data_IF_263782678392
#
_entry.id   IF_263782678392
#
_cell.length_a   1.000
_cell.length_b   1.000
_cell.length_c   1.000
_cell.angle_alpha   90.00
_cell.angle_beta   90.00
_cell.angle_gamma   90.00
#
_symmetry.space_group_name_H-M   'P 1'
#
loop_
_entity.id
_entity.type
_entity.pdbx_description
1 polymer ?
#
# COMPACT_ATOMS: atom_id res chain seq x y z
N UNK A 1 -21.22 27.41 1.36
CA UNK A 1 -21.78 26.44 3.03
C UNK A 1 -21.86 24.61 2.43
N UNK A 2 -20.64 24.43 2.55
CA UNK A 2 -20.54 23.70 2.42
C UNK A 2 -20.82 22.16 3.55
N UNK A 3 -21.93 21.61 3.29
CA UNK A 3 -22.93 20.72 3.87
C UNK A 3 -22.40 19.63 5.31
N UNK A 4 -23.34 19.73 5.70
CA UNK A 4 -22.64 18.88 7.44
C UNK A 4 -22.51 17.00 7.14
N UNK A 5 -22.88 16.68 6.07
CA UNK A 5 -22.79 15.37 5.76
C UNK A 5 -21.97 14.39 5.09
N UNK A 6 -20.64 15.29 4.96
CA UNK A 6 -19.07 14.74 4.67
C UNK A 6 -18.33 13.86 5.27
N UNK A 7 -19.00 13.80 7.08
CA UNK A 7 -18.26 13.15 8.26
C UNK A 7 -19.60 12.39 8.24
N UNK A 8 -20.66 11.79 7.40
CA UNK A 8 -21.22 10.17 7.71
C UNK A 8 -21.04 9.56 6.65
N UNK A 9 -20.56 9.98 5.85
CA UNK A 9 -20.22 8.98 4.51
C UNK A 9 -18.61 8.07 5.00
N UNK A 10 -17.78 9.00 5.95
CA UNK A 10 -16.73 8.30 6.13
C UNK A 10 -16.79 6.94 7.04
N UNK A 11 -17.33 7.32 8.33
CA UNK A 11 -17.67 6.06 8.94
C UNK A 11 -18.09 5.07 8.67
N UNK A 12 -18.34 4.60 7.22
CA UNK A 12 -17.93 2.82 6.81
C UNK A 12 -17.11 3.01 6.26
N UNK A 13 -16.06 3.81 5.95
CA UNK A 13 -14.81 3.72 4.84
C UNK A 13 -13.42 2.90 5.80
N UNK A 14 -13.88 3.40 6.93
CA UNK A 14 -12.91 2.84 8.31
C UNK A 14 -12.67 0.85 8.66
N UNK A 15 -13.82 0.45 8.38
CA UNK A 15 -14.06 -0.46 8.98
C UNK A 15 -13.74 -1.50 7.29
N UNK A 16 -13.71 -0.60 6.03
CA UNK A 16 -13.54 -1.11 4.80
C UNK A 16 -11.57 -0.98 4.78
N UNK A 17 -10.76 -0.06 5.67
CA UNK A 17 -9.74 0.06 5.10
C UNK A 17 -8.75 -0.79 5.83
N UNK A 18 -9.08 -1.11 7.31
CA UNK A 18 -9.22 -1.73 8.35
C UNK A 18 -8.59 -3.43 8.07
N UNK A 19 -10.05 -3.50 7.34
CA UNK A 19 -10.22 -5.19 6.58
C UNK A 19 -8.97 -5.31 5.55
N UNK A 20 -8.72 -4.27 4.56
CA UNK A 20 -8.02 -4.56 3.57
C UNK A 20 -6.54 -4.28 4.48
N UNK A 21 -6.22 -3.46 5.26
CA UNK A 21 -5.16 -3.24 6.14
C UNK A 21 -4.43 -5.03 6.75
N UNK A 22 -5.66 -5.56 7.13
CA UNK A 22 -5.30 -6.64 7.46
C UNK A 22 -5.10 -7.87 6.98
N UNK A 23 -5.75 -7.87 5.84
CA UNK A 23 -5.44 -8.57 4.56
C UNK A 23 -3.96 -8.19 3.52
N UNK A 24 -3.78 -7.48 3.62
CA UNK A 24 -2.39 -6.71 3.55
C UNK A 24 -1.35 -7.08 3.87
N UNK A 25 -1.88 -7.46 5.82
CA UNK A 25 -0.31 -7.70 6.33
C UNK A 25 -0.38 -9.26 7.01
N UNK A 26 -1.80 -9.86 5.96
CA UNK A 26 -1.82 -11.66 6.20
C UNK A 26 -0.61 -11.85 4.71
N UNK A 27 -1.20 -11.12 3.69
CA UNK A 27 -0.05 -11.22 2.44
C UNK A 27 1.71 -10.46 2.51
N UNK A 28 1.90 -9.57 3.55
CA UNK A 28 3.17 -9.37 3.77
C UNK A 28 3.46 -10.90 4.74
N UNK A 29 3.22 -11.30 5.72
CA UNK A 29 3.52 -12.35 6.61
C UNK A 29 3.62 -13.89 5.33
N UNK A 30 2.91 -13.43 4.79
CA UNK A 30 2.94 -14.99 3.89
C UNK A 30 4.51 -14.59 2.81
N UNK A 31 4.36 -13.75 2.10
CA UNK A 31 5.70 -13.59 1.39
C UNK A 31 6.72 -13.58 1.93
N UNK A 32 6.98 -13.06 3.73
CA UNK A 32 8.14 -13.32 4.28
C UNK A 32 8.60 -14.95 4.15
N UNK A 33 7.39 -15.29 4.96
CA UNK A 33 7.66 -16.86 5.02
C UNK A 33 8.65 -17.44 3.48
N UNK A 34 7.85 -17.09 2.31
CA UNK A 34 8.30 -18.08 1.03
C UNK A 34 9.68 -17.07 0.97
N UNK A 35 9.85 -16.16 1.35
CA UNK A 35 11.67 -15.14 0.75
C UNK A 35 12.52 -16.24 2.04
N UNK A 36 12.00 -16.24 3.18
CA UNK A 36 12.66 -17.29 4.27
C UNK A 36 13.05 -18.57 3.69
N UNK A 37 12.15 -19.19 3.01
CA UNK A 37 11.96 -20.79 2.60
C UNK A 37 12.91 -20.89 1.19
N UNK A 38 12.78 -19.32 0.40
CA UNK A 38 13.85 -19.09 -1.04
C UNK A 38 15.38 -19.48 -0.68
N UNK A 39 15.41 -18.11 0.94
CA UNK A 39 16.95 -18.51 0.87
C UNK A 39 17.74 -19.62 1.71
N UNK A 40 16.74 -20.24 2.09
CA UNK A 40 17.24 -21.58 2.93
C UNK A 40 17.14 -22.53 1.79
N UNK A 41 16.74 -22.56 0.91
CA UNK A 41 16.80 -23.43 -0.29
C UNK A 41 18.29 -22.94 -1.11
N UNK A 42 19.14 -21.78 -1.42
CA UNK A 42 19.98 -21.91 -2.00
C UNK A 42 20.96 -22.20 -1.14
N UNK A 43 21.21 -22.37 0.01
CA UNK A 43 22.01 -22.22 0.85
C UNK A 43 23.22 -21.14 1.30
N UNK A 44 23.93 -21.16 1.95
CA UNK A 44 24.75 -19.81 2.23
C UNK A 44 26.58 -19.97 1.07
N UNK A 45 26.33 -20.92 0.70
CA UNK A 45 27.28 -21.49 -0.30
C UNK A 45 27.81 -20.93 -1.70
N UNK A 46 28.62 -19.56 -1.56
CA UNK A 46 29.20 -18.93 -2.76
C UNK A 46 29.57 -19.51 -3.50
N UNK A 47 29.76 -21.14 -3.65
CA UNK A 47 30.84 -21.89 -4.49
C UNK A 47 29.96 -22.87 -5.71
N UNK A 48 28.68 -22.38 -6.17
CA UNK A 48 27.85 -22.41 -6.98
C UNK A 48 27.72 -22.26 -8.38
N UNK A 49 28.51 -21.35 -9.09
CA UNK A 49 28.53 -20.70 -10.17
C UNK A 49 28.48 -21.39 -11.46
N UNK A 50 27.99 -22.84 -11.42
CA UNK A 50 27.39 -23.55 -12.30
C UNK A 50 25.99 -24.55 -11.91
N UNK A 51 25.34 -23.88 -10.55
CA UNK A 51 24.14 -24.65 -10.88
C UNK A 51 23.25 -23.77 -11.35
N UNK A 52 22.10 -24.64 -12.52
CA UNK A 52 21.34 -23.60 -13.00
C UNK A 52 19.82 -23.38 -12.23
N UNK A 53 19.96 -24.18 -10.96
CA UNK A 53 18.82 -24.18 -9.94
C UNK A 53 18.98 -22.79 -9.05
N UNK A 54 20.26 -22.55 -8.83
CA UNK A 54 20.94 -21.01 -8.62
C UNK A 54 20.14 -20.05 -8.94
N UNK A 55 20.37 -20.13 -10.57
CA UNK A 55 19.63 -19.01 -10.84
C UNK A 55 18.09 -18.43 -11.03
N UNK A 56 17.80 -19.92 -11.37
CA UNK A 56 16.36 -20.12 -11.11
C UNK A 56 16.06 -19.47 -9.65
N UNK A 57 16.24 -19.45 -8.60
CA UNK A 57 16.29 -19.58 -7.19
C UNK A 57 16.41 -18.06 -6.80
N UNK A 58 17.18 -17.39 -7.27
CA UNK A 58 17.81 -15.88 -7.16
C UNK A 58 16.82 -15.37 -7.94
N UNK A 59 16.35 -15.62 -8.87
CA UNK A 59 15.25 -15.05 -10.25
C UNK A 59 13.62 -14.80 -8.64
N UNK A 60 13.15 -16.01 -8.80
CA UNK A 60 12.27 -16.09 -7.60
C UNK A 60 11.99 -15.41 -6.68
N UNK A 61 13.48 -15.83 -5.29
CA UNK A 61 13.93 -14.32 -4.72
C UNK A 61 13.78 -13.40 -5.22
N UNK A 62 14.17 -12.31 -5.99
CA UNK A 62 13.88 -11.26 -6.44
C UNK A 62 12.25 -10.61 -6.98
N UNK A 63 11.63 -11.78 -7.36
CA UNK A 63 10.04 -11.18 -7.92
C UNK A 63 9.40 -11.28 -6.14
N UNK A 64 9.28 -12.24 -5.26
CA UNK A 64 8.75 -12.20 -3.62
C UNK A 64 9.54 -11.03 -3.36
N UNK A 65 10.61 -10.51 -3.35
CA UNK A 65 10.76 -9.81 -2.70
C UNK A 65 10.29 -8.22 -3.35
N UNK A 66 9.74 -8.23 -4.84
CA UNK A 66 8.87 -7.19 -5.38
C UNK A 66 7.95 -7.09 -5.10
N UNK A 67 7.14 -8.31 -4.98
CA UNK A 67 6.07 -7.95 -4.71
C UNK A 67 5.67 -7.57 -3.03
N UNK A 68 6.99 -8.10 -1.89
CA UNK A 68 7.08 -8.11 -0.59
C UNK A 68 6.92 -6.31 -0.46
N UNK A 69 7.79 -5.54 -1.55
CA UNK A 69 7.84 -4.07 -1.62
C UNK A 69 6.55 -3.20 -1.61
N UNK A 70 5.91 -3.88 -2.55
CA UNK A 70 4.51 -3.17 -3.30
C UNK A 70 3.73 -3.27 -2.27
N UNK A 71 3.60 -4.99 -1.30
CA UNK A 71 2.27 -4.79 -0.29
C UNK A 71 2.29 -4.16 1.00
N UNK A 72 4.36 -4.00 1.18
CA UNK A 72 4.56 -3.09 2.48
C UNK A 72 4.18 -1.00 1.98
N UNK A 73 4.19 -0.86 1.09
CA UNK A 73 3.65 0.42 0.27
C UNK A 73 2.66 0.33 0.37
N UNK A 74 1.41 -0.70 -0.27
CA UNK A 74 0.18 -0.84 0.33
C UNK A 74 -0.43 -0.80 1.13
N UNK A 75 0.35 -1.01 2.31
CA UNK A 75 -0.02 -1.16 3.84
C UNK A 75 0.41 0.35 4.45
N UNK A 76 1.37 0.85 3.94
CA UNK A 76 1.58 2.33 4.52
C UNK A 76 0.32 3.08 3.76
N UNK A 77 -0.36 2.81 2.70
CA UNK A 77 -1.22 4.04 1.98
C UNK A 77 -2.62 3.54 2.81
N UNK A 78 -2.73 2.59 3.16
CA UNK A 78 -4.05 2.12 3.89
C UNK A 78 -4.37 2.57 5.09
N UNK A 79 -2.85 2.15 6.38
CA UNK A 79 -2.58 2.77 7.55
C UNK A 79 -2.85 4.62 7.60
N UNK A 80 -2.44 5.09 6.29
CA UNK A 80 -2.43 6.37 6.35
C UNK A 80 -3.61 6.92 6.12
N UNK A 81 -4.53 6.62 4.98
CA UNK A 81 -5.37 6.72 4.80
C UNK A 81 -6.44 6.50 6.30
N UNK A 82 -6.45 5.66 6.78
CA UNK A 82 -6.87 5.04 8.05
C UNK A 82 -6.74 6.47 9.35
N UNK A 83 -5.67 7.12 9.48
CA UNK A 83 -5.13 8.04 10.41
C UNK A 83 -5.60 9.14 9.95
N UNK A 84 -5.78 9.35 8.26
CA UNK A 84 -6.69 11.00 8.06
C UNK A 84 -8.27 10.62 8.20
N UNK A 85 -8.80 9.30 8.21
CA UNK A 85 -10.13 9.38 8.87
C UNK A 85 -10.23 9.36 9.95
N UNK A 86 -9.45 9.23 10.77
CA UNK A 86 -9.35 9.36 12.26
C UNK A 86 -9.23 10.85 12.89
N UNK A 87 -8.39 11.55 11.73
CA UNK A 87 -8.14 12.84 12.58
C UNK A 87 -9.27 14.09 12.11
N UNK A 88 -10.04 13.47 11.01
CA UNK A 88 -11.39 14.28 10.84
C UNK A 88 -10.68 15.07 8.61
N UNK A 89 -9.30 14.84 8.92
CA UNK A 89 -8.94 15.26 7.38
C UNK A 89 -9.21 14.58 6.19
N UNK A 90 -9.79 14.09 6.25
CA UNK A 90 -10.09 12.66 5.55
C UNK A 90 -10.64 13.76 4.15
N UNK A 91 -10.55 14.05 3.58
CA UNK A 91 -10.81 14.85 1.74
C UNK A 91 -10.31 16.07 2.00
N UNK A 92 -9.49 16.37 3.01
CA UNK A 92 -8.34 17.55 2.89
C UNK A 92 -6.98 17.25 1.73
N UNK A 93 -6.37 18.42 1.20
CA UNK A 93 -5.34 17.90 0.44
C UNK A 93 -4.26 18.48 1.20
N UNK A 94 -2.84 17.47 0.99
CA UNK A 94 -2.03 17.49 2.08
C UNK A 94 -0.68 18.58 1.23
N UNK A 95 -1.23 19.57 0.32
CA UNK A 95 -0.54 20.65 -0.63
C UNK A 95 -1.05 21.99 -0.64
N UNK A 96 -2.76 21.86 -0.52
CA UNK A 96 -2.91 23.17 -0.65
C UNK A 96 -4.14 23.03 0.64
N UNK A 97 -4.62 22.14 1.11
CA UNK A 97 -5.60 22.51 2.52
C UNK A 97 -6.81 22.17 2.00
N UNK A 98 -7.23 22.59 0.91
CA UNK A 98 -8.56 22.28 -0.09
C UNK A 98 -9.20 20.83 0.01
N UNK A 99 -10.52 20.99 -0.59
CA UNK A 99 -11.39 19.51 0.05
C UNK A 99 -11.19 18.85 -1.79
N UNK A 100 -10.73 17.48 -1.50
CA UNK A 100 -10.70 16.42 -2.68
C UNK A 100 -12.35 16.14 -2.32
N UNK A 101 -12.09 16.06 -3.79
CA UNK A 101 -13.74 15.69 -4.52
C UNK A 101 -14.13 13.82 -4.06
N UNK A 102 -15.35 14.05 -3.05
CA UNK A 102 -16.00 12.53 -2.25
C UNK A 102 -15.89 11.66 -3.63
N UNK A 103 -15.95 12.20 -4.97
CA UNK A 103 -16.11 11.01 -5.77
C UNK A 103 -14.53 10.33 -5.80
N UNK A 104 -13.72 11.67 -5.58
CA UNK A 104 -12.29 10.50 -6.45
C UNK A 104 -11.74 9.91 -4.66
N UNK A 105 -12.54 10.05 -3.40
CA UNK A 105 -12.06 9.36 -2.57
C UNK A 105 -12.55 7.32 -2.89
N UNK A 106 -14.04 7.75 -2.94
CA UNK A 106 -14.71 6.27 -3.51
C UNK A 106 -14.01 5.74 -4.27
N UNK A 107 -13.49 6.50 -5.69
CA UNK A 107 -12.71 5.55 -6.54
C UNK A 107 -11.45 5.17 -6.32
N UNK A 108 -10.83 6.06 -5.29
CA UNK A 108 -9.31 6.03 -4.95
C UNK A 108 -9.33 6.73 -3.74
N UNK A 109 -9.28 5.70 -2.44
CA UNK A 109 -9.55 6.19 -1.00
C UNK A 109 -7.98 6.42 -0.62
N UNK A 110 -6.82 5.91 -1.24
CA UNK A 110 -5.63 6.33 -1.21
C UNK A 110 -5.17 8.13 -1.59
N UNK A 111 -6.18 8.37 -2.20
CA UNK A 111 -6.10 10.11 -2.78
C UNK A 111 -5.34 10.87 -1.51
N UNK A 112 -4.34 11.69 -2.14
CA UNK A 112 -3.82 12.54 -0.50
C UNK A 112 -4.20 14.10 -1.11
N UNK A 113 -4.32 13.88 -2.58
CA UNK A 113 -4.12 15.47 -2.92
C UNK A 113 -5.21 15.97 -4.09
N UNK A 114 -5.77 16.98 -3.47
CA UNK A 114 -7.10 17.52 -5.25
C UNK A 114 -6.71 17.59 -6.49
N UNK A 115 -7.38 17.50 -7.29
CA UNK A 115 -7.34 17.55 -8.80
C UNK A 115 -6.19 18.38 -9.39
N UNK A 116 -6.34 19.55 -8.82
CA UNK A 116 -5.23 20.14 -8.85
C UNK A 116 -3.99 20.17 -8.70
N UNK A 117 -3.34 19.96 -7.44
CA UNK A 117 -2.62 19.49 -6.78
C UNK A 117 -1.72 17.86 -7.76
N UNK A 118 -2.74 16.74 -7.60
CA UNK A 118 -2.45 15.95 -8.30
C UNK A 118 -1.74 16.08 -9.60
N UNK A 119 -2.74 16.69 -10.93
CA UNK A 119 -2.00 17.05 -11.87
C UNK A 119 -1.25 17.91 -12.48
N UNK A 120 -0.43 18.65 -11.19
CA UNK A 120 0.99 19.31 -10.62
C UNK A 120 1.88 18.65 -10.67
N UNK A 121 1.58 16.99 -9.81
CA UNK A 121 2.84 16.57 -9.74
C UNK A 121 3.04 15.21 -10.45
N UNK A 122 2.37 15.00 -11.37
CA UNK A 122 1.86 14.07 -12.14
C UNK A 122 2.33 14.40 -13.71
N UNK A 123 2.83 15.92 -13.28
CA UNK A 123 3.95 16.29 -14.91
C UNK A 123 5.31 17.01 -14.71
#
# INVERSE_FOLDING_TARGET
MVGPDARADTGGLEPTLASEAERTRARIAALERDLAALREATGDSPDDEHDPEGATIAFERQQVAALLDAARKRLAELEEGRERLRSGDYGSCIDCGGSIPMERLLARPAVRRCTTCATRADG
#
